data_IF_435212531698
#
_entry.id   IF_435212531698
#
_cell.length_a   1.000
_cell.length_b   1.000
_cell.length_c   1.000
_cell.angle_alpha   90.00
_cell.angle_beta   90.00
_cell.angle_gamma   90.00
#
_symmetry.space_group_name_H-M   'P 1'
#
loop_
_entity.id
_entity.type
_entity.pdbx_description
1 polymer ?
#
# COMPACT_ATOMS: atom_id res chain seq x y z
N UNK A 1 13.17 -39.44 38.60
CA UNK A 1 12.34 -37.90 37.77
C UNK A 1 12.67 -36.55 37.34
N UNK A 2 13.99 -36.73 37.02
CA UNK A 2 14.63 -36.06 36.15
C UNK A 2 14.14 -35.79 34.31
N UNK A 3 13.61 -36.64 33.96
CA UNK A 3 13.36 -37.00 32.78
C UNK A 3 11.87 -36.28 32.12
N UNK A 4 11.00 -35.76 32.95
CA UNK A 4 9.35 -35.41 33.02
C UNK A 4 9.88 -33.78 32.53
N UNK A 5 10.59 -32.90 32.87
CA UNK A 5 11.18 -31.20 33.30
C UNK A 5 11.41 -31.11 31.68
N UNK A 6 11.80 -31.86 31.44
CA UNK A 6 12.48 -31.75 29.64
C UNK A 6 11.58 -32.02 28.86
N UNK A 7 10.57 -32.67 29.15
CA UNK A 7 9.72 -33.01 27.91
C UNK A 7 8.51 -31.73 28.08
N UNK A 8 8.44 -31.21 29.04
CA UNK A 8 7.35 -29.69 29.82
C UNK A 8 8.02 -28.45 29.00
N UNK A 9 9.26 -28.56 28.98
CA UNK A 9 10.35 -27.40 28.55
C UNK A 9 9.90 -27.24 26.87
N UNK A 10 10.17 -28.42 26.35
CA UNK A 10 10.58 -28.46 24.99
C UNK A 10 8.92 -28.20 24.11
N UNK A 11 7.84 -28.46 24.76
CA UNK A 11 6.52 -28.44 24.32
C UNK A 11 6.38 -26.89 24.74
N UNK A 12 6.51 -25.95 25.39
CA UNK A 12 6.72 -24.24 25.82
C UNK A 12 6.90 -23.57 24.60
N UNK A 13 8.33 -23.91 24.06
CA UNK A 13 8.87 -23.52 22.85
C UNK A 13 8.30 -23.59 21.29
N UNK A 14 7.76 -24.67 21.62
CA UNK A 14 6.84 -24.51 19.87
C UNK A 14 5.52 -24.05 19.77
N UNK A 15 4.81 -23.42 20.99
CA UNK A 15 4.06 -22.49 20.72
C UNK A 15 4.14 -20.97 20.84
N UNK A 16 5.57 -20.84 20.39
CA UNK A 16 6.04 -19.41 20.19
C UNK A 16 5.86 -18.27 19.24
N UNK A 17 6.21 -18.90 18.11
CA UNK A 17 5.48 -18.75 16.59
C UNK A 17 4.06 -18.79 16.30
N UNK A 18 3.23 -18.01 17.42
CA UNK A 18 1.50 -17.44 16.90
C UNK A 18 2.20 -15.94 16.20
N UNK A 19 2.35 -16.14 14.43
CA UNK A 19 2.50 -14.86 13.89
C UNK A 19 1.02 -14.30 14.29
N UNK A 20 1.24 -13.18 15.63
CA UNK A 20 0.28 -11.91 15.55
C UNK A 20 0.04 -11.65 13.94
N UNK A 21 -1.15 -12.28 13.85
CA UNK A 21 -1.72 -11.45 12.40
C UNK A 21 -2.18 -10.34 13.50
N UNK A 22 -2.05 -9.19 12.73
CA UNK A 22 -2.86 -8.46 13.29
C UNK A 22 -4.04 -8.10 12.71
N UNK A 23 -4.94 -7.91 13.78
CA UNK A 23 -6.81 -7.61 13.45
C UNK A 23 -6.86 -6.95 12.43
N UNK A 24 -7.27 -7.67 11.66
CA UNK A 24 -8.02 -7.54 9.99
C UNK A 24 -8.76 -5.78 9.88
N UNK A 25 -8.13 -5.24 9.78
CA UNK A 25 -8.87 -3.70 9.88
C UNK A 25 -10.12 -4.50 8.85
N UNK A 26 -11.39 -4.48 9.45
CA UNK A 26 -12.89 -4.98 8.38
C UNK A 26 -13.33 -3.36 7.78
N UNK A 27 -13.39 -3.56 6.49
CA UNK A 27 -13.53 -1.77 5.66
C UNK A 27 -14.40 -3.09 5.06
N UNK A 28 -16.03 -2.64 5.57
CA UNK A 28 -17.29 -3.20 5.21
C UNK A 28 -17.39 -2.63 3.95
N UNK A 29 -17.11 -1.37 3.57
CA UNK A 29 -17.53 -0.70 2.55
C UNK A 29 -16.33 0.38 1.51
N UNK A 30 -16.20 -0.46 0.28
CA UNK A 30 -15.65 -0.11 -0.45
C UNK A 30 -15.56 1.17 -0.85
N UNK A 31 -14.40 2.12 -0.76
CA UNK A 31 -14.98 3.77 -1.34
C UNK A 31 -15.14 4.39 -2.55
N UNK A 32 -15.70 4.67 -2.40
CA UNK A 32 -16.82 5.43 -4.01
C UNK A 32 -15.58 6.14 -4.42
N UNK A 33 -15.59 5.68 -5.87
CA UNK A 33 -14.88 6.80 -6.66
C UNK A 33 -15.53 7.36 -7.95
N UNK A 34 -15.78 8.70 -8.17
CA UNK A 34 -16.43 9.84 -9.16
C UNK A 34 -16.01 9.53 -10.47
N UNK A 35 -14.38 9.29 -10.07
CA UNK A 35 -13.66 9.19 -11.73
C UNK A 35 -13.77 7.80 -12.37
N UNK A 36 -14.62 6.93 -11.55
CA UNK A 36 -14.77 5.63 -12.23
C UNK A 36 -15.69 6.11 -13.46
N UNK A 37 -15.01 5.49 -14.99
CA UNK A 37 -16.28 5.22 -16.05
C UNK A 37 -17.30 4.54 -16.01
N UNK A 38 -18.19 4.83 -15.96
CA UNK A 38 -19.63 4.29 -16.60
C UNK A 38 -19.59 2.97 -16.64
N UNK A 39 -18.80 1.95 -17.47
CA UNK A 39 -18.88 0.65 -17.55
C UNK A 39 -18.38 -0.07 -16.35
N UNK A 40 -17.79 0.67 -15.19
CA UNK A 40 -17.40 -0.04 -13.74
C UNK A 40 -18.25 0.78 -12.86
N UNK A 41 -18.24 -0.64 -11.93
CA UNK A 41 -18.65 -0.49 -10.52
C UNK A 41 -17.39 0.98 -9.73
N UNK A 42 -18.86 2.20 -9.29
CA UNK A 42 -17.71 3.38 -8.79
C UNK A 42 -17.43 3.21 -7.42
N UNK A 43 -17.73 1.57 -6.51
CA UNK A 43 -17.48 1.37 -5.33
C UNK A 43 -16.20 0.58 -5.36
N UNK A 44 -15.28 1.17 -5.45
CA UNK A 44 -13.89 0.10 -6.27
C UNK A 44 -12.87 0.66 -5.15
N UNK A 45 -12.81 2.04 -4.85
CA UNK A 45 -11.70 2.73 -4.31
C UNK A 45 -10.71 2.40 -5.30
N UNK A 46 -10.98 3.05 -6.21
CA UNK A 46 -10.30 3.46 -7.80
C UNK A 46 -9.35 2.44 -8.43
N UNK A 47 -9.54 0.96 -7.60
CA UNK A 47 -9.16 -0.22 -8.31
C UNK A 47 -9.99 -1.04 -9.33
N UNK A 48 -9.93 -0.97 -10.14
CA UNK A 48 -10.97 -1.03 -11.57
C UNK A 48 -10.84 -2.92 -11.71
N UNK A 49 -9.82 -3.86 -12.00
CA UNK A 49 -9.40 -5.04 -12.29
C UNK A 49 -8.16 -5.04 -12.17
N UNK A 50 -7.64 -6.68 -12.35
CA UNK A 50 -6.04 -7.01 -12.95
C UNK A 50 -6.24 -6.92 -14.33
N UNK A 51 -4.91 -6.41 -15.11
CA UNK A 51 -4.62 -6.97 -16.24
C UNK A 51 -2.89 -7.36 -16.81
N UNK A 52 -3.24 -8.76 -16.94
CA UNK A 52 -1.98 -9.21 -16.10
C UNK A 52 -1.23 -9.42 -14.73
N UNK A 53 0.17 -8.82 -14.75
CA UNK A 53 0.14 -8.58 -13.79
C UNK A 53 0.33 -7.05 -12.85
N UNK A 54 -0.21 -6.53 -13.81
CA UNK A 54 -0.68 -5.23 -13.37
C UNK A 54 -2.17 -4.60 -12.93
N UNK A 55 -2.30 -3.65 -12.08
CA UNK A 55 -3.48 -3.31 -11.37
C UNK A 55 -4.09 -1.84 -12.79
N UNK A 56 -5.50 -1.86 -13.02
CA UNK A 56 -6.16 -1.14 -13.86
C UNK A 56 -6.72 -0.30 -12.19
N UNK A 57 -6.13 0.88 -13.26
CA UNK A 57 -6.76 1.96 -11.41
C UNK A 57 -7.18 3.43 -12.67
N UNK A 58 -8.16 3.96 -11.10
CA UNK A 58 -8.75 5.04 -11.82
C UNK A 58 -7.68 6.66 -11.81
N UNK A 59 -8.15 7.66 -12.44
CA UNK A 59 -7.51 8.80 -12.58
C UNK A 59 -7.06 9.35 -11.07
N UNK A 60 -8.31 9.29 -10.07
CA UNK A 60 -8.63 9.54 -8.35
C UNK A 60 -7.45 8.57 -7.82
N UNK A 61 -7.46 7.47 -7.77
CA UNK A 61 -6.20 6.52 -7.39
C UNK A 61 -5.35 6.66 -7.59
N UNK A 62 -4.85 7.02 -8.78
CA UNK A 62 -3.33 7.57 -9.11
C UNK A 62 -2.68 9.09 -8.87
N UNK A 63 -3.88 9.86 -8.69
CA UNK A 63 -4.04 11.12 -7.66
C UNK A 63 -3.22 11.06 -6.36
N UNK A 64 -4.09 10.18 -5.65
CA UNK A 64 -4.34 9.53 -4.38
C UNK A 64 -2.92 9.03 -3.96
N UNK A 65 -2.22 8.52 -5.11
CA UNK A 65 -0.77 7.15 -4.82
C UNK A 65 0.14 8.55 -4.68
N UNK A 66 0.30 9.49 -5.60
CA UNK A 66 1.12 10.50 -5.94
C UNK A 66 1.12 11.44 -4.13
N UNK A 67 -0.13 11.90 -4.14
CA UNK A 67 -0.59 12.09 -2.23
C UNK A 67 0.28 11.74 -1.26
N UNK A 68 0.02 10.42 -1.37
CA UNK A 68 0.53 9.67 -0.28
C UNK A 68 2.32 9.56 -0.45
N UNK A 69 2.75 9.37 -1.66
CA UNK A 69 4.10 9.44 -1.96
C UNK A 69 4.56 11.14 -1.21
N UNK A 70 3.83 12.11 -2.09
CA UNK A 70 4.29 13.41 -0.80
C UNK A 70 3.94 13.54 0.20
N UNK A 71 3.75 12.74 1.27
CA UNK A 71 3.11 12.62 2.54
C UNK A 71 4.43 11.78 3.35
N UNK A 72 4.78 10.95 2.36
CA UNK A 72 5.03 9.63 3.24
C UNK A 72 6.59 9.35 2.54
N UNK A 73 7.05 9.83 1.37
CA UNK A 73 8.35 9.26 0.78
C UNK A 73 9.51 9.00 1.38
N UNK A 74 9.67 9.97 2.33
CA UNK A 74 11.05 10.14 3.22
C UNK A 74 10.89 9.08 4.31
N UNK A 75 10.11 9.03 4.73
CA UNK A 75 9.67 7.65 5.57
C UNK A 75 10.08 6.14 5.37
N UNK A 76 9.64 5.92 3.88
CA UNK A 76 9.46 5.12 3.41
C UNK A 76 10.85 4.61 2.84
N UNK A 77 11.67 5.76 2.21
CA UNK A 77 13.18 5.73 1.90
C UNK A 77 13.85 4.99 3.17
N UNK A 78 13.92 6.01 4.31
CA UNK A 78 14.29 5.04 5.90
C UNK A 78 13.96 3.92 6.15
N UNK A 79 12.44 3.63 5.88
CA UNK A 79 12.24 1.83 6.46
C UNK A 79 12.15 1.05 5.51
N UNK A 80 12.40 1.31 4.00
CA UNK A 80 12.00 0.42 3.17
C UNK A 80 13.40 0.72 2.58
N UNK A 81 14.38 1.53 2.15
CA UNK A 81 15.37 1.23 1.44
C UNK A 81 15.37 1.81 0.34
N UNK A 82 13.86 2.53 -0.42
CA UNK A 82 13.30 2.60 -1.66
C UNK A 82 12.86 4.03 -1.90
N UNK A 83 13.44 4.42 -2.81
CA UNK A 83 13.31 6.08 -3.08
C UNK A 83 11.72 5.97 -3.64
N UNK A 84 10.80 6.37 -3.41
CA UNK A 84 9.37 6.65 -3.99
C UNK A 84 9.58 8.44 -4.88
N UNK A 85 9.17 8.25 -6.26
CA UNK A 85 9.43 8.79 -6.79
C UNK A 85 7.03 9.06 -7.73
N UNK A 86 7.11 9.93 -7.78
CA UNK A 86 5.10 10.47 -8.20
C UNK A 86 5.60 9.60 -9.78
N UNK A 87 4.15 9.24 -9.80
CA UNK A 87 4.15 8.48 -10.97
C UNK A 87 5.35 6.86 -11.55
N UNK A 88 5.94 6.50 -10.50
CA UNK A 88 6.68 5.21 -10.41
C UNK A 88 6.28 4.13 -10.78
N UNK A 89 6.02 3.27 -11.32
CA UNK A 89 5.32 1.83 -11.79
C UNK A 89 3.91 2.47 -12.36
N UNK A 90 3.86 3.67 -12.43
CA UNK A 90 2.61 3.69 -13.18
C UNK A 90 2.59 4.30 -14.99
N UNK A 91 1.66 3.40 -16.13
CA UNK A 91 1.53 3.69 -17.30
C UNK A 91 0.34 3.92 -17.85
N UNK A 92 0.25 5.43 -18.44
CA UNK A 92 -0.87 5.00 -19.24
C UNK A 92 -1.86 3.92 -19.66
N UNK A 93 -2.87 3.56 -19.63
CA UNK A 93 -3.80 2.49 -20.57
C UNK A 93 -5.50 3.28 -20.97
N UNK A 94 -5.08 2.53 -22.29
CA UNK A 94 -6.56 2.71 -22.74
C UNK A 94 -7.35 1.89 -23.38
N UNK A 95 -8.64 1.87 -22.46
CA UNK A 95 -9.09 0.48 -22.57
C UNK A 95 -10.40 0.05 -23.67
N UNK A 96 -10.69 -1.47 -23.82
CA UNK A 96 -11.69 -1.77 -24.98
C UNK A 96 -12.73 -0.47 -25.15
N UNK A 97 -13.31 0.34 -24.24
CA UNK A 97 -14.22 1.18 -24.20
C UNK A 97 -14.05 2.69 -24.36
N UNK A 98 -12.89 2.61 -24.87
CA UNK A 98 -11.90 4.36 -25.00
C UNK A 98 -11.59 5.43 -24.16
N UNK A 99 -11.77 4.36 -22.56
CA UNK A 99 -11.49 5.30 -21.06
C UNK A 99 -10.31 5.16 -21.39
N UNK A 100 -9.18 6.76 -20.59
CA UNK A 100 -8.26 6.98 -20.33
C UNK A 100 -7.89 6.43 -19.09
N UNK A 101 -7.41 5.54 -18.62
CA UNK A 101 -7.24 5.09 -17.12
C UNK A 101 -5.09 4.91 -16.72
N UNK A 102 -4.98 4.27 -15.86
CA UNK A 102 -3.72 3.72 -15.85
C UNK A 102 -3.74 2.53 -15.46
N UNK A 103 -2.79 1.92 -15.45
CA UNK A 103 -1.92 0.95 -15.06
C UNK A 103 -0.91 1.02 -14.13
N UNK A 104 -1.32 0.68 -12.87
CA UNK A 104 0.17 0.44 -11.79
C UNK A 104 0.69 -0.79 -11.37
N UNK A 105 1.94 -1.18 -11.65
CA UNK A 105 2.69 -2.07 -10.96
C UNK A 105 2.26 -3.05 -10.10
N UNK A 106 2.60 -4.62 -9.99
CA UNK A 106 2.25 -5.35 -8.46
C UNK A 106 3.31 -4.72 -7.64
N UNK A 107 4.66 -4.16 -7.23
CA UNK A 107 5.31 -3.69 -6.67
C UNK A 107 4.60 -2.26 -6.18
N UNK A 108 4.57 -1.02 -7.06
CA UNK A 108 3.99 -0.02 -6.77
C UNK A 108 2.39 -0.25 -5.98
N UNK A 109 1.52 -1.28 -6.61
CA UNK A 109 0.23 -1.59 -6.04
C UNK A 109 0.73 -2.02 -4.51
N UNK A 110 1.30 -2.97 -3.88
CA UNK A 110 1.75 -2.88 -2.46
C UNK A 110 2.66 -1.94 -2.45
N UNK A 111 3.47 -0.64 -2.63
CA UNK A 111 3.42 0.29 -1.87
C UNK A 111 2.52 1.50 -1.91
N UNK A 112 1.53 1.27 -2.51
CA UNK A 112 0.00 2.34 -2.16
C UNK A 112 -0.51 1.15 -1.35
N UNK A 113 -0.79 0.16 -0.79
CA UNK A 113 -1.08 -0.82 0.24
C UNK A 113 -0.60 -0.04 1.50
N UNK A 114 0.91 -0.11 1.54
CA UNK A 114 1.56 0.35 2.90
C UNK A 114 1.30 2.06 2.91
N UNK A 115 1.31 2.76 2.15
CA UNK A 115 1.08 3.96 2.30
C UNK A 115 -0.31 4.76 2.45
N UNK A 116 -1.69 3.57 2.37
CA UNK A 116 -2.42 4.05 2.65
C UNK A 116 -2.90 3.54 3.72
N UNK A 117 -2.39 1.67 4.80
CA UNK A 117 -2.17 1.70 6.02
C UNK A 117 -1.69 2.63 7.24
N UNK A 118 -0.52 3.48 6.54
CA UNK A 118 -0.61 4.17 6.99
C UNK A 118 -0.93 5.29 7.61
N UNK A 119 -1.66 5.92 6.63
CA UNK A 119 -2.55 6.53 6.72
C UNK A 119 -3.98 6.59 7.22
N UNK A 120 -4.08 5.77 7.29
CA UNK A 120 -5.58 4.62 8.20
C UNK A 120 -4.79 4.69 9.19
N UNK A 121 -3.86 5.02 9.84
CA UNK A 121 -3.29 4.12 11.02
C UNK A 121 -2.37 5.32 11.59
N UNK A 122 -2.75 6.85 10.90
CA UNK A 122 -2.92 7.76 11.46
C UNK A 122 -1.23 8.10 11.69
N UNK A 123 -0.10 7.55 10.90
CA UNK A 123 1.34 7.83 10.96
C UNK A 123 1.75 8.73 10.75
N UNK A 124 2.44 9.48 11.86
CA UNK A 124 2.96 11.15 11.10
C UNK A 124 3.68 11.09 9.70
N UNK A 125 3.32 12.21 8.72
CA UNK A 125 3.76 12.65 7.38
C UNK A 125 5.28 13.27 7.65
N UNK A 126 6.12 12.90 6.49
CA UNK A 126 7.08 13.57 6.93
C UNK A 126 6.93 14.88 7.54
N UNK A 127 7.70 15.56 8.35
CA UNK A 127 7.83 16.92 8.73
C UNK A 127 8.81 17.67 7.55
N UNK A 128 8.27 18.46 8.11
CA UNK A 128 9.22 20.37 7.49
C UNK A 128 10.51 19.51 7.23
N UNK A 129 10.96 19.48 8.74
CA UNK A 129 12.91 19.23 8.14
C UNK A 129 13.58 18.54 7.96
N UNK A 130 12.36 17.01 7.82
CA UNK A 130 12.84 15.84 7.30
C UNK A 130 13.08 16.14 5.77
N UNK A 131 12.09 16.75 5.32
CA UNK A 131 11.81 17.12 4.08
C UNK A 131 12.93 18.37 3.43
N UNK A 132 13.61 18.87 4.38
CA UNK A 132 14.58 19.83 3.75
C UNK A 132 15.71 19.53 4.13
N UNK A 133 16.03 18.21 4.65
CA UNK A 133 17.42 17.88 5.16
C UNK A 133 17.25 16.95 3.42
N UNK A 134 16.59 16.16 3.19
CA UNK A 134 16.29 15.54 1.97
C UNK A 134 16.51 16.10 0.98
N UNK A 135 15.88 17.68 0.99
CA UNK A 135 16.42 18.06 -0.53
C UNK A 135 17.98 18.81 -0.19
N UNK A 136 18.82 19.02 0.46
CA UNK A 136 19.68 19.29 0.78
C UNK A 136 20.84 18.23 0.18
N UNK A 137 20.88 16.84 0.40
CA UNK A 137 21.18 15.88 0.02
C UNK A 137 21.06 15.17 -1.11
N UNK A 138 20.06 15.53 -1.66
CA UNK A 138 19.63 14.99 -3.31
C UNK A 138 19.70 16.70 -4.30
#
# INVERSE_FOLDING_TARGET
MKKFVNVLVLNCLLIGCATVTPNKIEDDKSSYDASTPKQYDKDNGGLISFIGDDALITNQARARYNNLISMYKIKFKKEKAIELKEDSGIKPYKDNFGNELYLIDSEHLVYFGVLNSWLKEKVPADNIIDKTIDKINN
#
